data_IF_892608872002
#
_entry.id   IF_892608872002
#
_cell.length_a   1.000
_cell.length_b   1.000
_cell.length_c   1.000
_cell.angle_alpha   90.00
_cell.angle_beta   90.00
_cell.angle_gamma   90.00
#
_symmetry.space_group_name_H-M   'P 1'
#
loop_
_entity.id
_entity.type
_entity.pdbx_description
1 polymer ?
#
# COMPACT_ATOMS: atom_id res chain seq x y z
N UNK A 1 -2.39 -3.39 14.86
CA UNK A 1 -1.36 -3.16 13.40
C UNK A 1 -0.37 -1.94 13.65
N UNK A 2 -0.96 -0.87 13.67
CA UNK A 2 0.13 0.11 13.90
C UNK A 2 0.60 0.38 14.99
N UNK A 3 0.43 -0.03 15.90
CA UNK A 3 1.42 0.09 17.00
C UNK A 3 2.60 -1.30 17.19
N UNK A 4 2.47 -2.12 16.31
CA UNK A 4 3.45 -3.55 16.30
C UNK A 4 4.12 -3.35 15.61
N UNK A 5 3.97 -2.35 13.99
CA UNK A 5 5.25 -2.23 13.23
C UNK A 5 5.27 -0.96 12.48
N UNK A 6 5.97 -0.15 13.91
CA UNK A 6 6.48 1.23 13.23
C UNK A 6 8.01 1.23 13.02
N UNK A 7 8.54 2.11 12.04
CA UNK A 7 10.06 2.18 11.88
C UNK A 7 9.74 3.75 13.14
N UNK A 8 10.87 3.57 13.65
CA UNK A 8 11.23 4.58 14.53
C UNK A 8 12.20 5.77 13.56
N UNK A 9 11.43 6.95 13.47
CA UNK A 9 12.18 7.99 12.41
C UNK A 9 12.64 9.01 13.24
N UNK A 10 14.12 9.24 13.66
CA UNK A 10 14.09 9.99 14.65
C UNK A 10 14.57 11.67 13.62
N UNK A 11 13.99 12.46 14.49
CA UNK A 11 13.57 13.81 13.60
C UNK A 11 14.37 14.56 14.52
N UNK A 12 15.28 15.54 14.15
CA UNK A 12 16.17 16.30 15.12
C UNK A 12 15.89 18.05 14.83
N UNK A 13 15.38 18.93 15.56
CA UNK A 13 15.33 20.01 15.37
C UNK A 13 15.47 20.66 17.03
N UNK A 14 15.57 22.60 16.24
CA UNK A 14 15.72 22.95 17.50
C UNK A 14 14.85 23.64 17.69
N UNK A 15 14.46 23.34 19.29
CA UNK A 15 12.99 24.00 20.10
C UNK A 15 13.41 25.25 20.49
N UNK A 16 11.94 25.66 20.44
CA UNK A 16 12.00 27.26 20.42
C UNK A 16 12.95 28.34 21.57
N UNK A 17 13.58 27.41 22.57
CA UNK A 17 14.27 28.27 23.46
C UNK A 17 15.31 27.33 23.34
N UNK A 18 16.03 27.22 22.24
CA UNK A 18 17.27 26.96 21.39
C UNK A 18 18.37 25.45 21.79
N UNK A 19 17.20 24.24 22.74
CA UNK A 19 17.18 23.41 23.03
C UNK A 19 17.65 22.28 21.46
N UNK A 20 18.91 21.46 21.18
CA UNK A 20 18.45 20.66 20.20
C UNK A 20 17.86 19.35 21.11
N UNK A 21 16.98 19.34 20.53
CA UNK A 21 16.05 18.05 20.81
C UNK A 21 15.83 16.98 19.82
N UNK A 22 15.44 15.16 20.14
CA UNK A 22 15.46 14.57 19.16
C UNK A 22 14.45 13.40 19.56
N UNK A 23 13.27 13.57 18.30
CA UNK A 23 12.12 13.28 18.94
C UNK A 23 11.50 11.88 18.34
N UNK A 24 11.94 10.41 18.81
CA UNK A 24 11.60 9.46 17.61
C UNK A 24 9.75 8.99 17.82
N UNK A 25 9.34 8.94 16.66
CA UNK A 25 8.06 9.14 15.61
C UNK A 25 8.01 7.37 15.41
N UNK A 26 7.16 7.12 15.87
CA UNK A 26 6.77 5.67 15.76
C UNK A 26 6.09 5.72 14.07
N UNK A 27 6.62 5.78 12.77
CA UNK A 27 5.68 5.46 11.58
C UNK A 27 4.98 4.17 11.65
N UNK A 28 3.99 4.15 10.86
CA UNK A 28 3.44 2.74 10.57
C UNK A 28 4.72 2.28 9.16
N UNK A 29 5.31 1.14 9.12
CA UNK A 29 5.86 0.23 8.40
C UNK A 29 4.71 0.10 6.55
N UNK A 30 5.06 -0.14 5.52
CA UNK A 30 4.18 0.16 4.06
C UNK A 30 3.86 -1.40 4.40
N UNK A 31 4.56 -2.42 4.70
CA UNK A 31 3.65 -3.40 4.96
C UNK A 31 2.37 -3.43 6.11
N UNK A 32 2.60 -2.80 7.16
CA UNK A 32 1.23 -2.70 8.13
C UNK A 32 0.57 -1.88 7.79
N UNK A 33 0.61 -0.61 6.97
CA UNK A 33 0.01 0.51 6.20
C UNK A 33 -0.75 -0.35 5.07
N UNK A 34 -0.48 -1.08 4.07
CA UNK A 34 -0.94 -2.04 3.41
C UNK A 34 -1.90 -3.00 4.11
N UNK A 35 -1.62 -3.34 4.95
CA UNK A 35 -2.57 -4.39 5.64
C UNK A 35 -4.09 -3.62 6.22
N UNK A 36 -3.46 -2.86 6.98
CA UNK A 36 -4.74 -1.37 7.73
C UNK A 36 -5.75 -0.85 6.19
N UNK A 37 -4.65 -0.73 5.02
CA UNK A 37 -5.69 -0.51 3.58
C UNK A 37 -6.46 -1.50 2.80
N UNK A 38 -5.90 -3.22 2.88
CA UNK A 38 -7.08 -3.95 3.06
C UNK A 38 -8.40 -3.95 4.00
N UNK A 39 -8.49 -3.65 4.70
CA UNK A 39 -9.60 -3.47 5.82
C UNK A 39 -10.20 -2.15 5.44
N UNK A 40 -9.29 -0.94 4.58
CA UNK A 40 -10.39 0.01 4.54
C UNK A 40 -10.87 -0.12 2.79
N UNK A 41 -10.33 -0.69 2.10
CA UNK A 41 -11.00 -1.08 0.61
C UNK A 41 -11.85 -2.54 0.59
N UNK A 42 -11.86 -2.86 1.66
CA UNK A 42 -13.05 -4.11 1.99
C UNK A 42 -14.22 -3.29 2.62
N UNK A 43 -14.15 -2.80 3.36
CA UNK A 43 -15.35 -1.73 4.05
C UNK A 43 -15.70 -0.60 3.22
N UNK A 44 -15.10 0.40 3.19
CA UNK A 44 -15.45 2.07 2.70
C UNK A 44 -15.50 1.54 1.09
N UNK A 45 -14.79 1.05 0.45
CA UNK A 45 -15.00 0.71 -1.06
C UNK A 45 -14.33 2.40 -1.67
N UNK A 46 -13.72 2.72 -0.94
CA UNK A 46 -13.13 4.25 -1.60
C UNK A 46 -12.15 4.23 -3.02
N UNK A 47 -12.45 5.03 -4.04
CA UNK A 47 -11.83 4.66 -4.88
C UNK A 47 -9.94 4.87 -4.68
N UNK A 48 -9.95 5.98 -3.78
CA UNK A 48 -8.34 6.40 -3.42
C UNK A 48 -8.03 5.23 -2.71
N UNK A 49 -8.32 4.34 -1.86
CA UNK A 49 -7.83 2.82 -1.04
C UNK A 49 -7.20 2.50 -2.46
N UNK A 50 -7.66 1.62 -3.23
CA UNK A 50 -7.09 0.99 -4.23
C UNK A 50 -5.97 1.85 -4.64
N UNK A 51 -5.92 3.45 -5.29
CA UNK A 51 -4.78 4.03 -5.48
C UNK A 51 -3.70 4.27 -4.60
N UNK A 52 -3.97 4.29 -3.08
CA UNK A 52 -2.61 4.08 -2.61
C UNK A 52 -1.87 2.87 -1.83
N UNK A 53 -2.85 1.90 -2.37
CA UNK A 53 -2.42 0.46 -2.42
C UNK A 53 -1.26 0.25 -3.40
N UNK A 54 -1.80 0.55 -4.45
CA UNK A 54 -1.19 0.21 -6.05
C UNK A 54 0.05 0.80 -6.08
N UNK A 55 0.01 2.18 -5.49
CA UNK A 55 0.87 3.29 -5.29
C UNK A 55 2.35 2.98 -4.47
N UNK A 56 1.84 2.52 -3.35
CA UNK A 56 2.94 1.94 -2.44
C UNK A 56 3.56 0.91 -3.13
N UNK A 57 2.86 -0.47 -3.95
CA UNK A 57 3.60 -1.41 -4.20
C UNK A 57 4.13 -1.11 -5.83
N UNK A 58 3.78 -0.16 -6.47
CA UNK A 58 4.45 0.29 -7.53
C UNK A 58 5.78 0.70 -7.40
N UNK A 59 6.07 1.83 -6.54
CA UNK A 59 6.88 3.01 -5.74
C UNK A 59 7.98 2.03 -4.60
N UNK A 60 7.58 0.78 -4.21
CA UNK A 60 8.53 0.51 -3.16
C UNK A 60 10.10 -0.01 -3.58
N UNK A 61 10.97 0.08 -2.98
CA UNK A 61 12.07 0.27 -3.27
C UNK A 61 12.26 -1.18 -3.87
N UNK A 62 13.22 -1.62 -4.36
CA UNK A 62 13.58 -2.84 -4.69
C UNK A 62 12.25 -3.62 -5.55
N UNK A 63 11.15 -2.86 -5.82
CA UNK A 63 9.71 -3.51 -6.47
C UNK A 63 8.71 -4.13 -5.92
N UNK A 64 8.13 -4.82 -6.01
CA UNK A 64 6.96 -5.98 -5.72
C UNK A 64 7.65 -6.85 -4.50
N UNK A 65 9.23 -7.71 -5.02
CA UNK A 65 9.39 -9.09 -4.64
C UNK A 65 9.75 -8.64 -3.02
N UNK A 66 10.54 -7.40 -3.20
CA UNK A 66 11.71 -6.55 -1.85
C UNK A 66 10.20 -6.77 -1.14
N UNK A 67 9.01 -5.71 -1.55
CA UNK A 67 7.84 -5.99 -0.81
C UNK A 67 7.07 -6.73 -0.18
N UNK A 68 7.15 -7.85 -1.12
CA UNK A 68 6.81 -9.15 -0.29
C UNK A 68 7.82 -9.92 0.85
N UNK A 69 9.02 -9.85 0.88
CA UNK A 69 9.51 -10.45 1.93
C UNK A 69 9.37 -9.46 3.03
N UNK A 70 9.46 -7.70 2.57
CA UNK A 70 9.39 -7.13 3.78
C UNK A 70 8.32 -7.05 4.98
N UNK A 71 6.93 -8.19 3.99
CA UNK A 71 5.63 -8.37 4.53
C UNK A 71 5.73 -9.51 5.44
N UNK A 72 7.08 -10.47 5.05
CA UNK A 72 7.23 -11.84 5.84
C UNK A 72 6.14 -11.91 7.59
N UNK A 73 6.96 -10.35 8.32
CA UNK A 73 6.65 -10.18 10.12
C UNK A 73 5.23 -9.90 9.65
N UNK A 74 4.15 -8.97 8.81
CA UNK A 74 3.06 -8.96 9.05
C UNK A 74 2.19 -10.06 8.61
N UNK A 75 2.64 -10.77 7.87
CA UNK A 75 2.23 -11.80 7.31
C UNK A 75 1.67 -13.19 8.18
N UNK A 76 2.96 -13.32 9.39
CA UNK A 76 2.69 -13.95 10.25
C UNK A 76 1.64 -13.96 11.61
N UNK A 77 0.67 -12.75 11.34
CA UNK A 77 -0.08 -12.40 12.30
C UNK A 77 -1.66 -12.41 11.27
N UNK A 78 -2.74 -12.93 12.27
CA UNK A 78 -3.91 -13.44 11.60
C UNK A 78 -4.76 -11.89 10.79
N UNK A 79 -4.42 -11.02 11.19
CA UNK A 79 -5.40 -9.69 11.19
C UNK A 79 -4.11 -8.89 9.29
N UNK A 80 -2.88 -8.85 9.64
CA UNK A 80 -1.66 -9.13 8.76
C UNK A 80 -2.37 -9.28 7.36
N UNK A 81 -2.19 -10.94 7.48
CA UNK A 81 -3.05 -11.86 6.17
C UNK A 81 -4.42 -11.59 5.55
N UNK A 82 -5.23 -11.38 6.77
CA UNK A 82 -6.71 -11.32 6.36
C UNK A 82 -6.17 -9.64 5.29
N UNK A 83 -6.00 -8.77 5.76
CA UNK A 83 -5.87 -7.33 5.53
C UNK A 83 -5.06 -7.83 3.89
N UNK A 84 -4.25 -8.58 3.44
CA UNK A 84 -3.33 -8.43 2.67
C UNK A 84 -4.63 -9.68 1.22
N UNK A 85 -5.28 -10.75 1.98
CA UNK A 85 -5.94 -11.42 1.63
C UNK A 85 -7.54 -10.02 0.96
N UNK A 86 -7.95 -9.47 1.41
CA UNK A 86 -8.81 -8.33 1.06
C UNK A 86 -8.16 -7.61 0.04
N UNK A 87 -7.12 -7.01 -0.02
CA UNK A 87 -6.74 -6.44 -1.24
C UNK A 87 -6.77 -8.10 -2.34
N UNK A 88 -5.88 -8.72 -2.18
CA UNK A 88 -6.22 -9.99 -3.27
C UNK A 88 -7.57 -9.93 -3.98
N UNK A 89 -8.64 -10.27 -3.29
CA UNK A 89 -10.09 -10.46 -3.66
C UNK A 89 -9.96 -9.03 -4.32
N UNK A 90 -10.13 -7.40 -4.16
CA UNK A 90 -10.29 -6.32 -4.63
C UNK A 90 -9.53 -6.59 -6.44
N UNK A 91 -8.48 -6.72 -6.12
CA UNK A 91 -7.50 -6.94 -7.82
C UNK A 91 -7.57 -8.22 -7.88
N UNK A 92 -8.53 -9.29 -8.05
CA UNK A 92 -8.41 -10.53 -8.64
C UNK A 92 -8.39 -10.54 -10.12
N UNK A 93 -8.74 -9.61 -10.94
CA UNK A 93 -8.48 -9.21 -12.10
C UNK A 93 -8.48 -7.78 -12.43
N UNK A 94 -8.19 -7.17 -14.12
CA UNK A 94 -7.65 -6.72 -14.40
C UNK A 94 -9.45 -5.40 -13.91
N UNK A 95 -10.23 -6.11 -15.04
CA UNK A 95 -12.13 -5.25 -14.56
C UNK A 95 -12.44 -5.70 -12.92
N UNK A 96 -11.49 -6.02 -12.04
CA UNK A 96 -12.23 -6.07 -10.83
C UNK A 96 -11.76 -4.54 -10.04
N UNK A 97 -13.17 -4.78 -8.64
CA UNK A 97 -12.66 -3.25 -8.35
C UNK A 97 -11.73 -2.53 -8.12
N UNK A 98 -10.55 -2.96 -7.73
CA UNK A 98 -9.30 -2.77 -7.70
C UNK A 98 -8.86 -1.70 -8.53
N UNK A 99 -8.34 -2.53 -9.20
CA UNK A 99 -7.71 -1.55 -10.67
C UNK A 99 -8.79 -0.79 -11.31
N UNK A 100 -10.23 -0.98 -11.60
CA UNK A 100 -10.98 -0.09 -12.26
C UNK A 100 -11.18 1.04 -11.11
N UNK A 101 -11.19 0.84 -9.77
CA UNK A 101 -11.01 2.46 -9.04
C UNK A 101 -9.93 3.11 -9.13
N UNK A 102 -8.61 2.53 -9.01
CA UNK A 102 -7.45 3.26 -9.49
C UNK A 102 -7.62 3.94 -10.58
N UNK A 103 -8.00 3.72 -12.05
CA UNK A 103 -8.29 4.49 -13.18
C UNK A 103 -9.02 5.43 -12.91
N UNK A 104 -10.11 5.04 -12.35
CA UNK A 104 -11.67 6.38 -12.30
C UNK A 104 -10.80 7.27 -11.06
N UNK A 105 -9.97 7.08 -10.48
CA UNK A 105 -9.04 7.59 -9.30
C UNK A 105 -8.64 9.04 -9.86
N UNK A 106 -7.48 8.45 -11.01
CA UNK A 106 -6.28 8.84 -11.61
C UNK A 106 -7.17 10.13 -12.57
N UNK A 107 -8.41 9.51 -13.42
CA UNK A 107 -9.45 10.24 -13.86
C UNK A 107 -10.21 11.36 -13.62
N UNK A 108 -10.49 11.12 -12.41
CA UNK A 108 -10.65 12.32 -11.21
C UNK A 108 -10.20 13.15 -10.91
N UNK A 109 -9.19 12.70 -10.46
CA UNK A 109 -7.56 13.87 -9.84
C UNK A 109 -6.61 14.54 -10.92
N UNK A 110 -7.10 14.23 -12.28
CA UNK A 110 -6.18 14.60 -13.45
C UNK A 110 -4.65 14.35 -13.14
N UNK A 111 -4.73 13.26 -12.58
CA UNK A 111 -2.89 12.66 -12.59
C UNK A 111 -2.31 11.72 -13.58
N UNK A 112 -3.16 11.87 -14.73
CA UNK A 112 -2.60 10.98 -15.62
C UNK A 112 -1.77 10.85 -16.34
N UNK A 113 -0.68 11.75 -16.33
CA UNK A 113 0.61 12.38 -16.80
C UNK A 113 0.12 11.72 -18.14
N UNK A 114 1.68 11.37 -18.83
CA UNK A 114 1.89 10.63 -20.14
C UNK A 114 0.66 9.21 -20.32
N UNK A 115 0.03 8.69 -19.21
CA UNK A 115 -0.14 7.31 -19.25
C UNK A 115 -1.79 7.57 -19.79
N UNK A 116 -2.25 6.73 -20.95
CA UNK A 116 -3.85 6.61 -20.43
C UNK A 116 -4.47 5.89 -19.35
N UNK A 117 -6.25 6.02 -19.03
CA UNK A 117 -7.00 5.43 -17.93
C UNK A 117 -6.63 3.94 -18.52
N UNK A 118 -6.97 3.56 -19.56
CA UNK A 118 -6.31 1.97 -19.11
C UNK A 118 -5.05 1.58 -19.08
N UNK A 119 -4.02 2.28 -19.66
CA UNK A 119 -2.60 2.04 -19.02
C UNK A 119 -2.29 1.71 -17.76
N UNK A 120 -2.87 3.25 -16.77
CA UNK A 120 -3.04 2.74 -15.35
C UNK A 120 -3.67 1.60 -14.73
N UNK A 121 -4.86 1.14 -15.36
CA UNK A 121 -5.52 -0.04 -14.75
C UNK A 121 -5.10 -1.18 -15.05
N UNK A 122 -4.14 -1.22 -16.12
CA UNK A 122 -3.28 -2.29 -16.92
C UNK A 122 -2.20 -2.53 -15.49
N UNK A 123 -1.39 -1.73 -15.33
CA UNK A 123 -0.10 -1.88 -13.94
C UNK A 123 -0.92 -1.59 -12.93
N UNK A 124 -1.70 -1.26 -12.57
CA UNK A 124 -2.30 -1.17 -11.23
C UNK A 124 -2.67 -2.88 -11.08
N UNK A 125 -3.50 -3.11 -11.50
CA UNK A 125 -3.63 -4.97 -11.64
C UNK A 125 -1.88 -5.75 -11.81
N UNK A 126 -1.16 -5.37 -12.67
CA UNK A 126 0.22 -5.87 -13.19
C UNK A 126 0.98 -5.48 -11.65
N UNK A 127 1.33 -4.68 -11.38
CA UNK A 127 1.94 -4.68 -10.47
C UNK A 127 1.55 -5.38 -8.86
N UNK A 128 0.27 -5.18 -8.44
CA UNK A 128 -0.21 -5.43 -7.32
C UNK A 128 -0.36 -6.95 -7.69
N UNK A 129 -0.90 -7.72 -8.58
CA UNK A 129 -0.67 -8.82 -8.98
C UNK A 129 0.66 -9.72 -8.45
N UNK A 130 1.57 -8.94 -9.12
CA UNK A 130 2.85 -9.65 -8.76
C UNK A 130 3.16 -9.98 -7.60
N UNK A 131 2.84 -8.61 -6.59
CA UNK A 131 3.42 -8.05 -5.19
C UNK A 131 2.66 -9.85 -4.64
N UNK A 132 1.22 -9.87 -4.60
CA UNK A 132 0.78 -11.15 -4.26
C UNK A 132 0.89 -12.63 -4.74
N UNK A 133 1.27 -12.53 -5.75
CA UNK A 133 2.23 -13.89 -6.32
C UNK A 133 3.20 -13.93 -4.94
N UNK A 134 3.90 -12.66 -5.02
CA UNK A 134 5.33 -13.11 -4.13
C UNK A 134 5.15 -13.40 -2.69
N UNK A 135 3.54 -13.13 -2.17
CA UNK A 135 3.40 -12.93 -1.20
C UNK A 135 2.64 -14.55 -1.22
N UNK A 136 2.39 -15.65 -2.12
CA UNK A 136 2.26 -16.92 -2.30
C UNK A 136 0.16 -16.51 -1.93
N UNK A 137 0.24 -15.56 -2.09
CA UNK A 137 -1.65 -15.44 -1.95
C UNK A 137 -2.13 -14.97 -3.14
N UNK A 138 -1.76 -15.68 -4.11
CA UNK A 138 -1.83 -15.68 -5.76
C UNK A 138 -1.59 -16.42 -6.53
N UNK A 139 -1.81 -17.89 -7.18
CA UNK A 139 -1.60 -18.67 -8.03
C UNK A 139 -1.49 -18.32 -9.74
#
# INVERSE_FOLDING_TARGET
MGLRFYNLVAISGEMPDGGANHVNIAVASIPALLAMKGYAIENRLKRKDAYDIYYCVRNYPGGPEALAADCEPVLAHKEGKEGFRFIAGKFEAVDSFGPTSVRQFVQDTQILGDRSADQWQQDAFGQVAAWLRALGLRG
#
